data_IF_626665368339
#
_entry.id   IF_626665368339
#
_cell.length_a   1.000
_cell.length_b   1.000
_cell.length_c   1.000
_cell.angle_alpha   90.00
_cell.angle_beta   90.00
_cell.angle_gamma   90.00
#
_symmetry.space_group_name_H-M   'P 1'
#
loop_
_entity.id
_entity.type
_entity.pdbx_description
1 polymer ?
#
# COMPACT_ATOMS: atom_id res chain seq x y z
N UNK A 1 49.80 -36.06 12.06
CA UNK A 1 51.25 -36.88 11.28
C UNK A 1 50.66 -36.95 9.85
N UNK A 2 51.79 -36.08 9.41
CA UNK A 2 52.13 -35.60 7.98
C UNK A 2 51.16 -35.47 6.71
N UNK A 3 51.05 -34.07 6.41
CA UNK A 3 52.15 -33.61 6.13
C UNK A 3 51.92 -33.69 4.56
N UNK A 4 51.66 -32.67 3.55
CA UNK A 4 51.50 -32.84 1.87
C UNK A 4 52.12 -31.32 1.46
N UNK A 5 53.00 -31.24 0.76
CA UNK A 5 53.89 -29.89 0.28
C UNK A 5 53.03 -29.86 -1.03
N UNK A 6 53.23 -28.56 -0.82
CA UNK A 6 52.95 -27.66 -2.28
C UNK A 6 54.22 -27.62 -3.20
N UNK A 7 54.34 -28.14 -4.54
CA UNK A 7 54.64 -26.85 -5.43
C UNK A 7 54.26 -26.56 -6.51
N UNK A 8 55.29 -25.52 -7.42
CA UNK A 8 54.47 -24.30 -7.78
C UNK A 8 55.10 -24.95 -9.10
N UNK A 9 54.22 -24.57 -10.04
CA UNK A 9 54.11 -24.71 -11.66
C UNK A 9 54.41 -23.29 -12.35
N UNK A 10 56.11 -23.39 -12.73
CA UNK A 10 56.45 -22.14 -13.94
C UNK A 10 56.03 -22.80 -15.32
N UNK A 11 55.39 -21.54 -15.99
CA UNK A 11 54.81 -21.97 -17.40
C UNK A 11 56.30 -20.66 -18.13
N UNK A 12 56.96 -20.96 -18.81
CA UNK A 12 57.82 -20.14 -19.42
C UNK A 12 57.04 -19.81 -20.88
N UNK A 13 57.53 -18.79 -21.19
CA UNK A 13 57.30 -17.89 -22.59
C UNK A 13 58.18 -18.44 -23.33
N UNK A 14 57.33 -19.30 -24.98
CA UNK A 14 58.24 -18.91 -25.94
C UNK A 14 57.78 -17.79 -27.00
N UNK A 15 58.69 -16.65 -27.31
CA UNK A 15 58.71 -16.02 -28.22
C UNK A 15 58.68 -16.79 -29.86
N UNK A 16 58.17 -16.75 -30.62
CA UNK A 16 58.61 -16.84 -32.09
C UNK A 16 58.65 -15.62 -32.67
N UNK A 17 59.86 -15.47 -33.42
CA UNK A 17 60.22 -14.17 -33.88
C UNK A 17 59.49 -14.48 -35.64
N UNK A 18 59.05 -13.30 -36.01
CA UNK A 18 58.98 -13.36 -37.52
C UNK A 18 59.24 -11.82 -38.06
N UNK A 19 60.49 -12.06 -38.77
CA UNK A 19 60.88 -11.25 -39.77
C UNK A 19 59.70 -10.59 -40.93
N UNK A 20 59.87 -9.17 -40.46
CA UNK A 20 59.11 -8.44 -41.67
C UNK A 20 59.96 -7.90 -42.50
N UNK A 21 59.99 -8.26 -43.89
CA UNK A 21 60.79 -7.57 -45.15
C UNK A 21 60.66 -6.11 -45.01
N UNK A 22 61.29 -5.10 -45.00
CA UNK A 22 61.50 -3.99 -45.77
C UNK A 22 61.32 -4.07 -47.84
N UNK A 23 60.39 -4.00 -48.02
CA UNK A 23 60.26 -2.92 -49.27
C UNK A 23 59.02 -3.75 -49.88
N UNK A 24 58.24 -2.35 -49.70
CA UNK A 24 57.64 -1.63 -50.78
C UNK A 24 57.02 -0.55 -50.64
N UNK A 25 57.71 0.86 -51.43
CA UNK A 25 56.95 2.28 -50.47
C UNK A 25 56.76 2.36 -52.50
N UNK A 26 55.46 3.23 -51.51
CA UNK A 26 54.64 4.41 -52.68
C UNK A 26 53.84 3.47 -53.73
N UNK A 27 52.67 4.35 -53.23
CA UNK A 27 51.87 4.77 -53.97
C UNK A 27 50.05 4.61 -53.79
N UNK A 28 49.63 5.56 -53.29
CA UNK A 28 48.77 6.12 -53.58
C UNK A 28 47.36 6.96 -52.01
N UNK A 29 48.55 7.99 -51.99
CA UNK A 29 47.59 8.85 -51.38
C UNK A 29 46.13 9.47 -52.06
N UNK A 30 45.04 9.67 -51.32
CA UNK A 30 43.83 10.21 -51.19
C UNK A 30 42.79 8.98 -51.55
N UNK A 31 42.42 9.03 -50.11
CA UNK A 31 40.98 8.11 -49.67
C UNK A 31 40.34 8.36 -48.35
N UNK A 32 39.67 9.72 -48.03
CA UNK A 32 38.74 10.02 -47.21
C UNK A 32 38.78 9.48 -45.79
N UNK A 33 39.83 10.52 -45.02
CA UNK A 33 39.44 10.11 -43.47
C UNK A 33 37.97 10.60 -42.97
N UNK A 34 37.58 9.18 -43.08
CA UNK A 34 35.84 9.22 -42.61
C UNK A 34 36.47 9.72 -40.54
N UNK A 35 36.40 10.50 -40.41
CA UNK A 35 36.24 10.99 -38.73
C UNK A 35 34.75 9.90 -38.50
N UNK A 36 34.78 8.98 -38.05
CA UNK A 36 33.88 8.61 -37.17
C UNK A 36 33.37 9.35 -35.94
N UNK A 37 33.00 10.21 -36.08
CA UNK A 37 32.13 11.18 -35.06
C UNK A 37 31.40 10.04 -34.52
N UNK A 38 31.45 9.53 -33.28
CA UNK A 38 30.91 8.71 -31.97
C UNK A 38 30.02 9.66 -31.54
N UNK A 39 29.34 10.25 -32.05
CA UNK A 39 28.06 11.19 -31.33
C UNK A 39 28.01 10.50 -29.97
N UNK A 40 28.42 11.19 -28.86
CA UNK A 40 27.99 11.10 -27.61
C UNK A 40 26.76 11.89 -27.32
N UNK A 41 25.71 11.00 -27.82
CA UNK A 41 24.58 11.37 -27.10
C UNK A 41 24.28 11.95 -25.94
N UNK A 42 25.36 13.07 -25.99
CA UNK A 42 24.66 14.08 -24.23
C UNK A 42 22.98 13.65 -24.22
N UNK A 43 22.59 12.90 -23.12
CA UNK A 43 21.75 13.08 -22.67
C UNK A 43 21.44 14.49 -21.84
N UNK A 44 20.68 15.19 -22.92
CA UNK A 44 20.18 16.50 -22.48
C UNK A 44 19.42 15.90 -21.05
N UNK A 45 19.96 16.58 -19.69
CA UNK A 45 19.25 16.22 -18.28
C UNK A 45 17.71 16.92 -18.73
N UNK A 46 16.94 16.05 -18.84
CA UNK A 46 15.06 16.80 -18.75
C UNK A 46 15.34 17.67 -17.75
N UNK A 47 15.65 18.80 -17.98
CA UNK A 47 15.59 20.05 -16.91
C UNK A 47 13.86 20.31 -16.27
N UNK A 48 12.73 19.01 -16.85
CA UNK A 48 11.59 19.41 -16.08
C UNK A 48 11.23 19.34 -15.18
N UNK A 49 10.81 20.29 -14.45
CA UNK A 49 9.84 20.30 -13.16
C UNK A 49 8.69 19.50 -12.77
N UNK A 50 8.37 18.78 -11.54
CA UNK A 50 7.07 18.44 -11.37
C UNK A 50 6.51 18.56 -10.14
N UNK A 51 5.47 18.97 -10.45
CA UNK A 51 4.28 19.52 -9.02
C UNK A 51 4.40 17.86 -8.04
N UNK A 52 4.78 18.44 -6.22
CA UNK A 52 4.54 17.56 -5.35
C UNK A 52 4.19 18.18 -3.86
N UNK A 53 3.19 17.27 -3.44
CA UNK A 53 2.86 18.27 -2.16
C UNK A 53 4.03 17.56 -1.28
N UNK A 54 4.45 18.23 -0.19
CA UNK A 54 5.27 17.92 0.69
C UNK A 54 4.70 18.40 2.43
N UNK A 55 4.92 17.66 3.09
CA UNK A 55 5.03 18.02 4.79
C UNK A 55 5.97 19.23 5.21
N UNK A 56 5.48 20.37 5.47
CA UNK A 56 6.14 21.64 6.23
C UNK A 56 5.60 21.86 7.88
N UNK A 57 6.49 21.83 9.05
CA UNK A 57 6.08 22.36 9.73
C UNK A 57 6.00 23.42 10.14
N UNK A 58 5.08 23.75 10.92
CA UNK A 58 4.37 24.67 11.11
C UNK A 58 3.68 24.79 12.57
N UNK A 59 3.80 25.29 13.37
CA UNK A 59 3.30 26.05 14.49
C UNK A 59 3.02 24.67 15.58
N UNK A 60 3.74 23.34 15.27
CA UNK A 60 4.10 22.19 16.38
C UNK A 60 2.48 20.90 15.17
N UNK A 61 1.88 21.24 14.43
CA UNK A 61 1.53 20.76 12.99
C UNK A 61 2.43 20.59 11.69
N UNK A 62 2.44 19.86 10.69
CA UNK A 62 2.22 20.00 9.40
C UNK A 62 1.15 20.84 8.91
N UNK A 63 1.93 20.93 7.75
CA UNK A 63 0.84 21.74 6.35
C UNK A 63 1.35 20.75 5.04
N UNK A 64 0.28 21.06 4.14
CA UNK A 64 0.63 20.30 3.20
C UNK A 64 0.80 21.36 1.96
N UNK A 65 2.43 21.61 1.84
CA UNK A 65 2.50 22.79 0.89
C UNK A 65 2.75 22.15 -0.58
N UNK A 66 2.90 22.89 -1.57
CA UNK A 66 2.92 22.48 -3.30
C UNK A 66 4.26 22.58 -3.05
N UNK A 67 5.20 21.67 -4.08
CA UNK A 67 6.43 22.51 -4.41
C UNK A 67 6.85 22.02 -5.79
N UNK A 68 7.32 22.45 -6.41
CA UNK A 68 7.88 22.27 -7.75
C UNK A 68 9.25 21.73 -7.51
N UNK A 69 9.94 20.57 -8.00
CA UNK A 69 10.92 19.69 -8.04
C UNK A 69 11.40 19.26 -9.05
N UNK A 70 12.57 19.11 -9.85
CA UNK A 70 13.38 18.50 -10.43
C UNK A 70 12.47 17.16 -10.89
N UNK A 71 12.14 16.83 -11.86
CA UNK A 71 11.79 15.31 -11.66
C UNK A 71 13.02 14.13 -11.83
N UNK A 72 12.37 13.46 -10.99
CA UNK A 72 13.07 11.89 -10.80
C UNK A 72 13.75 11.05 -11.67
N UNK A 73 14.98 10.82 -11.41
CA UNK A 73 15.90 9.77 -12.93
C UNK A 73 15.65 8.13 -12.35
N UNK A 74 14.93 6.98 -12.76
CA UNK A 74 15.60 5.79 -12.37
C UNK A 74 16.55 5.35 -12.14
N UNK A 75 17.06 4.92 -11.30
CA UNK A 75 18.62 4.07 -11.12
C UNK A 75 18.24 2.82 -11.00
N UNK A 76 19.46 2.22 -10.66
CA UNK A 76 19.33 0.29 -10.88
C UNK A 76 18.18 -0.15 -10.10
N UNK A 77 17.27 -0.72 -10.23
CA UNK A 77 16.40 -1.51 -10.17
C UNK A 77 15.17 -0.66 -9.87
N UNK A 78 15.10 0.41 -10.37
CA UNK A 78 13.98 1.59 -10.27
C UNK A 78 13.80 1.86 -11.39
N UNK A 79 11.74 1.84 -11.10
CA UNK A 79 10.73 3.08 -12.18
C UNK A 79 10.63 4.09 -12.27
N UNK A 80 10.37 4.93 -12.58
CA UNK A 80 9.58 6.28 -12.86
C UNK A 80 8.23 5.75 -13.01
N UNK A 81 7.19 6.40 -11.75
CA UNK A 81 5.85 5.93 -11.69
C UNK A 81 5.38 7.23 -12.42
N UNK A 82 3.98 8.22 -13.42
CA UNK A 82 3.60 9.32 -13.20
C UNK A 82 2.15 8.22 -12.71
N UNK A 83 2.18 9.21 -11.52
CA UNK A 83 0.66 8.87 -10.25
C UNK A 83 -0.24 9.53 -10.82
N UNK A 84 -1.43 8.56 -11.08
CA UNK A 84 -2.43 9.15 -12.12
C UNK A 84 -3.73 9.47 -10.87
N UNK A 85 -3.87 8.69 -9.44
CA UNK A 85 -4.89 9.00 -8.34
C UNK A 85 -3.47 8.29 -7.07
N UNK A 86 -4.24 9.02 -6.26
CA UNK A 86 -3.76 8.83 -4.82
C UNK A 86 -4.92 8.74 -3.65
N UNK A 87 -4.66 8.54 -2.55
CA UNK A 87 -6.04 8.27 -2.24
C UNK A 87 -5.58 8.20 -0.05
N UNK A 88 -6.33 8.85 0.42
CA UNK A 88 -6.41 9.01 1.75
C UNK A 88 -6.85 7.39 2.78
N UNK A 89 -5.82 7.84 3.79
CA UNK A 89 -6.22 6.64 5.12
C UNK A 89 -6.34 7.83 6.51
N UNK A 90 -6.42 7.08 7.59
CA UNK A 90 -6.97 7.94 8.81
C UNK A 90 -5.71 8.34 9.43
N UNK A 91 -4.58 7.44 8.58
CA UNK A 91 -2.99 7.76 9.41
C UNK A 91 -2.36 9.18 8.73
N UNK A 92 -2.82 9.51 7.62
CA UNK A 92 -2.23 10.14 6.77
C UNK A 92 -2.95 11.90 7.71
N UNK A 93 -4.05 11.65 8.21
CA UNK A 93 -4.47 13.11 8.94
C UNK A 93 -3.69 13.25 10.00
N UNK A 94 -3.39 11.66 10.85
CA UNK A 94 -2.55 11.73 12.34
C UNK A 94 -1.09 11.87 11.83
N UNK A 95 -0.40 11.52 10.77
CA UNK A 95 0.50 12.30 10.76
C UNK A 95 0.63 13.84 10.42
N UNK A 96 -0.37 14.74 9.47
CA UNK A 96 -0.32 16.06 9.31
C UNK A 96 -0.45 16.61 10.58
N UNK A 97 -1.09 16.07 11.88
CA UNK A 97 -1.72 16.36 13.10
C UNK A 97 -0.16 16.59 14.19
N UNK A 98 0.57 15.47 13.42
CA UNK A 98 1.55 14.88 14.53
C UNK A 98 1.13 13.95 15.33
N UNK A 99 0.32 13.20 15.35
CA UNK A 99 -0.83 12.29 16.67
C UNK A 99 -0.11 11.12 15.99
N UNK A 100 1.07 10.51 14.94
CA UNK A 100 1.09 9.36 14.36
C UNK A 100 1.37 8.37 15.64
N UNK A 101 2.90 9.27 15.57
CA UNK A 101 4.16 8.24 16.70
C UNK A 101 5.61 9.13 16.20
N UNK A 102 5.97 9.75 17.26
CA UNK A 102 7.21 10.79 17.14
C UNK A 102 8.27 10.37 16.36
N UNK A 103 8.51 8.64 16.11
CA UNK A 103 9.67 8.29 15.46
C UNK A 103 9.70 9.04 14.15
N UNK A 104 8.68 9.16 13.04
CA UNK A 104 8.64 10.30 12.25
C UNK A 104 9.10 11.56 12.06
N UNK A 105 10.29 11.70 11.19
CA UNK A 105 10.31 13.32 10.82
C UNK A 105 9.81 13.47 9.67
N UNK A 106 8.62 14.09 9.69
CA UNK A 106 8.31 14.18 7.97
C UNK A 106 8.49 15.23 7.23
N UNK A 107 9.28 16.22 7.85
CA UNK A 107 9.72 17.70 7.15
C UNK A 107 9.93 17.52 5.93
N UNK A 108 9.63 17.72 4.86
CA UNK A 108 10.11 17.74 3.70
C UNK A 108 9.62 16.51 2.57
N UNK A 109 8.81 15.28 3.84
CA UNK A 109 8.54 14.10 2.90
C UNK A 109 7.42 14.35 1.98
N UNK A 110 7.05 13.47 1.06
CA UNK A 110 5.90 13.26 0.52
C UNK A 110 5.04 12.70 0.89
N UNK A 111 3.84 13.08 1.15
CA UNK A 111 2.63 12.61 1.55
C UNK A 111 1.85 11.42 1.08
N UNK A 112 1.10 10.94 1.46
CA UNK A 112 0.03 9.82 1.27
C UNK A 112 0.76 8.29 0.89
N UNK A 113 0.42 7.24 1.95
CA UNK A 113 0.68 5.62 0.88
C UNK A 113 0.02 5.52 -0.07
N UNK A 114 -0.80 5.92 -0.25
CA UNK A 114 -1.92 4.79 -1.41
C UNK A 114 -1.89 5.63 -2.59
N UNK A 115 -1.57 4.71 -3.79
CA UNK A 115 -1.41 5.50 -4.98
C UNK A 115 -1.46 4.86 -6.07
N UNK A 116 -2.05 4.92 -7.48
CA UNK A 116 -1.72 3.79 -8.92
C UNK A 116 -1.40 4.96 -9.58
N UNK A 117 -0.56 4.41 -11.01
CA UNK A 117 0.19 4.72 -11.90
C UNK A 117 0.28 4.40 -13.03
N UNK A 118 0.89 5.12 -14.16
CA UNK A 118 1.23 4.19 -15.01
C UNK A 118 3.24 4.08 -15.25
N UNK A 119 3.97 3.36 -15.22
CA UNK A 119 5.45 3.19 -14.93
C UNK A 119 6.05 4.03 -16.97
N UNK A 120 6.47 5.30 -16.68
CA UNK A 120 7.04 6.07 -17.41
C UNK A 120 8.29 5.77 -17.84
N UNK A 121 8.98 5.00 -17.18
CA UNK A 121 10.77 5.02 -17.26
C UNK A 121 10.88 3.86 -17.08
N UNK A 122 11.93 3.04 -16.91
CA UNK A 122 12.29 1.99 -16.42
C UNK A 122 14.31 2.47 -16.23
N UNK A 123 14.42 1.93 -14.92
CA UNK A 123 16.17 1.82 -14.64
C UNK A 123 16.91 0.80 -15.33
N UNK A 124 18.44 0.68 -15.43
CA UNK A 124 19.33 -0.65 -15.11
C UNK A 124 18.55 -1.80 -14.46
N UNK A 125 18.53 -2.80 -14.84
CA UNK A 125 17.96 -4.39 -13.81
C UNK A 125 16.51 -4.40 -14.01
N UNK A 126 15.91 -3.49 -13.93
CA UNK A 126 14.04 -3.80 -13.70
C UNK A 126 13.81 -4.62 -14.69
N UNK A 127 12.98 -5.55 -14.13
CA UNK A 127 12.87 -6.97 -14.84
C UNK A 127 11.20 -7.51 -14.74
N UNK A 128 10.63 -6.42 -13.71
CA UNK A 128 8.97 -6.84 -13.23
C UNK A 128 8.05 -6.05 -14.28
N UNK A 129 8.70 -4.65 -14.81
CA UNK A 129 7.82 -3.77 -15.27
C UNK A 129 7.85 -3.60 -16.62
N UNK A 130 7.79 -2.55 -17.62
CA UNK A 130 7.94 -1.80 -18.72
C UNK A 130 7.13 -0.70 -18.57
N UNK A 131 7.63 0.12 -19.47
CA UNK A 131 6.80 1.60 -19.88
C UNK A 131 5.30 1.26 -20.17
N UNK A 132 4.42 1.73 -19.66
CA UNK A 132 3.08 1.79 -19.93
C UNK A 132 2.40 0.66 -18.87
N UNK A 133 3.11 -0.18 -18.36
CA UNK A 133 2.38 -1.19 -17.21
C UNK A 133 1.78 -0.24 -16.42
N UNK A 134 0.14 -0.31 -15.61
CA UNK A 134 -0.30 -0.16 -14.80
C UNK A 134 0.24 -0.90 -13.42
N UNK A 135 0.40 0.43 -12.40
CA UNK A 135 1.40 -0.34 -11.17
C UNK A 135 -0.22 0.86 -10.08
N UNK A 136 -0.22 -0.19 -9.00
CA UNK A 136 0.24 0.61 -7.86
C UNK A 136 1.10 0.48 -6.69
N UNK A 137 1.51 0.88 -5.59
CA UNK A 137 2.52 1.05 -4.53
C UNK A 137 1.85 0.40 -3.76
N UNK A 138 2.96 -0.50 -2.44
CA UNK A 138 3.06 -1.73 -2.12
C UNK A 138 2.86 -0.46 -0.48
N UNK A 139 2.51 -0.63 0.27
CA UNK A 139 2.63 0.16 1.86
C UNK A 139 3.99 -0.06 2.33
N UNK A 140 3.88 -0.75 2.46
CA UNK A 140 5.85 -1.34 2.75
C UNK A 140 6.51 -1.79 2.04
N UNK A 141 7.15 -1.06 1.32
CA UNK A 141 8.36 -0.98 -0.19
C UNK A 141 9.22 -2.41 0.09
N UNK A 142 9.54 -2.88 1.45
CA UNK A 142 10.83 -3.83 1.25
C UNK A 142 9.59 -5.21 1.86
N UNK A 143 8.43 -5.07 2.29
CA UNK A 143 7.57 -6.27 2.69
C UNK A 143 7.25 -7.16 1.69
N UNK A 144 8.20 -7.64 0.92
CA UNK A 144 8.01 -8.73 0.05
C UNK A 144 6.35 -10.08 -0.11
N UNK A 145 7.32 -10.28 1.08
CA UNK A 145 6.40 -12.05 1.90
C UNK A 145 6.13 -12.16 3.25
N UNK A 146 6.22 -13.55 3.55
CA UNK A 146 6.24 -14.04 5.17
C UNK A 146 5.85 -12.92 6.04
N UNK A 147 6.84 -13.31 7.05
CA UNK A 147 6.71 -12.18 8.69
C UNK A 147 7.31 -10.99 8.25
N UNK A 148 6.40 -9.61 8.31
CA UNK A 148 7.40 -8.41 8.51
C UNK A 148 8.50 -8.79 9.47
N UNK A 149 9.96 -7.58 9.17
CA UNK A 149 10.85 -7.54 9.89
C UNK A 149 11.04 -6.14 10.28
N UNK A 150 11.69 -5.77 10.97
CA UNK A 150 11.65 -4.16 11.71
C UNK A 150 12.41 -3.81 10.29
N UNK A 151 13.11 -4.13 9.71
CA UNK A 151 13.59 -3.06 8.43
C UNK A 151 12.59 -3.07 7.32
N UNK A 152 11.75 -4.09 7.11
CA UNK A 152 10.77 -4.07 6.39
C UNK A 152 9.23 -2.93 6.72
N UNK A 153 9.15 -2.60 7.96
CA UNK A 153 8.17 -1.80 8.49
C UNK A 153 8.58 -0.35 8.60
N UNK A 154 9.74 -0.32 8.58
CA UNK A 154 10.49 0.91 8.61
C UNK A 154 10.57 1.80 6.87
N UNK A 155 9.85 0.96 6.29
CA UNK A 155 9.84 1.33 4.29
C UNK A 155 8.41 1.83 4.08
N UNK A 156 7.55 2.07 5.29
CA UNK A 156 5.94 2.29 4.77
C UNK A 156 6.04 3.56 4.01
N UNK A 157 5.57 3.89 2.93
CA UNK A 157 4.97 5.09 1.75
C UNK A 157 4.31 6.41 2.94
N UNK A 158 4.71 7.32 2.22
CA UNK A 158 4.36 8.46 2.89
C UNK A 158 4.57 8.58 4.41
N UNK A 159 5.51 7.87 5.22
CA UNK A 159 5.94 8.05 6.30
C UNK A 159 7.45 7.92 5.76
N UNK A 160 8.24 6.69 6.30
CA UNK A 160 9.59 6.42 5.94
C UNK A 160 10.30 6.48 4.71
N UNK A 161 9.00 6.17 3.92
CA UNK A 161 9.51 5.78 2.40
C UNK A 161 8.85 7.15 1.59
N UNK A 162 8.93 7.43 0.86
CA UNK A 162 8.74 8.53 -0.21
C UNK A 162 7.28 8.21 -0.36
N UNK A 163 6.13 9.28 -0.39
CA UNK A 163 4.90 8.89 -0.41
C UNK A 163 4.02 8.98 -2.44
N UNK A 164 2.79 9.41 -2.51
CA UNK A 164 2.52 9.25 -3.66
C UNK A 164 1.26 10.23 -3.79
N UNK A 165 1.61 11.58 -3.44
CA UNK A 165 0.97 12.84 -3.14
C UNK A 165 2.06 13.53 -4.20
N UNK A 166 2.12 13.05 -5.62
CA UNK A 166 3.22 13.60 -6.46
C UNK A 166 2.87 13.40 -8.37
N UNK A 167 3.37 13.91 -8.88
CA UNK A 167 3.15 14.17 -10.27
C UNK A 167 3.82 12.64 -10.64
N UNK A 168 5.22 12.60 -10.41
CA UNK A 168 6.06 11.17 -10.72
C UNK A 168 6.85 11.07 -9.60
N UNK A 169 6.58 9.62 -9.35
CA UNK A 169 7.59 9.20 -8.40
C UNK A 169 8.37 8.03 -9.37
N UNK A 170 9.60 8.55 -8.19
CA UNK A 170 10.68 6.85 -8.45
C UNK A 170 10.82 5.61 -7.51
N UNK A 171 11.02 4.58 -7.57
CA UNK A 171 10.37 3.33 -6.73
C UNK A 171 11.31 2.48 -7.09
N UNK A 172 11.65 1.45 -6.32
CA UNK A 172 12.22 0.63 -6.42
C UNK A 172 11.28 -0.41 -7.19
N UNK A 173 11.02 -1.34 -8.22
CA UNK A 173 10.49 -2.47 -8.76
C UNK A 173 9.70 -3.19 -8.03
N UNK A 174 10.46 -3.66 -7.06
CA UNK A 174 9.24 -4.59 -5.97
C UNK A 174 8.34 -4.14 -5.11
N UNK A 175 8.55 -2.54 -4.91
CA UNK A 175 7.46 -2.23 -4.09
C UNK A 175 6.34 -1.46 -4.61
N UNK A 176 6.04 -1.98 -5.93
CA UNK A 176 4.96 -2.17 -6.58
C UNK A 176 3.92 -4.04 -7.10
N UNK A 177 2.94 -3.54 -7.52
CA UNK A 177 2.02 -4.45 -8.13
C UNK A 177 1.53 -3.75 -9.15
N UNK A 178 0.92 -4.85 -10.09
CA UNK A 178 0.57 -4.43 -10.78
C UNK A 178 -0.87 -4.61 -10.55
N UNK A 179 -1.94 -3.60 -11.68
CA UNK A 179 -3.37 -3.66 -10.90
C UNK A 179 -4.20 -4.47 -11.61
N UNK A 180 -5.60 -4.94 -11.11
CA UNK A 180 -6.63 -5.73 -11.97
C UNK A 180 -7.21 -4.92 -13.05
N UNK A 181 -7.30 -5.08 -14.73
CA UNK A 181 -7.21 -4.92 -15.66
C UNK A 181 -8.29 -3.35 -15.91
N UNK A 182 -9.53 -4.28 -15.32
CA UNK A 182 -10.89 -3.63 -14.51
C UNK A 182 -11.22 -2.71 -14.15
N UNK A 183 -10.14 -2.19 -13.16
CA UNK A 183 -10.03 -1.28 -12.28
C UNK A 183 -9.80 0.32 -12.83
N UNK A 184 -10.05 1.31 -12.84
CA UNK A 184 -9.89 2.62 -13.25
C UNK A 184 -8.21 3.22 -12.34
N UNK A 185 -7.53 3.44 -12.33
CA UNK A 185 -6.57 4.76 -11.37
C UNK A 185 -6.77 4.90 -10.06
N UNK A 186 -8.03 5.87 -10.22
CA UNK A 186 -8.72 6.05 -8.98
C UNK A 186 -9.30 5.36 -7.76
N UNK A 187 -10.04 4.05 -8.77
CA UNK A 187 -10.35 2.67 -7.83
C UNK A 187 -8.99 1.86 -6.82
N UNK A 188 -8.10 1.77 -8.03
CA UNK A 188 -6.62 1.00 -7.91
C UNK A 188 -6.11 2.10 -6.85
N UNK A 189 -6.14 2.79 -6.89
CA UNK A 189 -5.37 4.19 -5.24
C UNK A 189 -5.54 3.71 -4.14
N UNK A 190 -7.19 2.88 -3.93
CA UNK A 190 -7.83 2.87 -2.90
C UNK A 190 -7.55 1.57 -1.68
N UNK A 191 -6.67 0.61 -3.07
CA UNK A 191 -5.91 -0.81 -2.76
C UNK A 191 -5.46 -0.87 -1.53
N UNK A 192 -4.05 -0.09 -1.39
CA UNK A 192 -2.66 -0.60 -0.95
C UNK A 192 -2.62 -0.46 0.82
N UNK A 193 -3.81 0.11 1.15
CA UNK A 193 -3.34 0.00 2.84
C UNK A 193 -4.81 -0.74 3.29
N UNK A 194 -6.14 0.31 2.96
CA UNK A 194 -7.49 -0.05 3.22
C UNK A 194 -7.94 -1.51 3.01
N UNK A 195 -7.70 -1.85 1.63
CA UNK A 195 -8.30 -3.01 0.80
C UNK A 195 -7.38 -4.40 1.43
N UNK A 196 -5.71 -4.46 1.54
CA UNK A 196 -4.79 -5.02 1.90
C UNK A 196 -5.22 -5.22 3.27
N UNK A 197 -5.47 -4.48 4.27
CA UNK A 197 -5.56 -5.02 5.88
C UNK A 197 -6.92 -5.41 5.83
N UNK A 198 -8.01 -5.30 4.79
CA UNK A 198 -9.31 -6.06 5.19
C UNK A 198 -9.12 -7.35 4.77
N UNK A 199 -8.22 -7.61 3.82
CA UNK A 199 -7.66 -8.85 3.02
C UNK A 199 -6.78 -9.31 4.24
N UNK A 200 -5.94 -9.23 4.54
CA UNK A 200 -4.90 -10.07 5.65
C UNK A 200 -6.11 -9.88 6.97
N UNK A 201 -6.40 -9.21 7.32
CA UNK A 201 -7.80 -9.73 8.73
C UNK A 201 -8.51 -10.49 8.49
N UNK A 202 -8.83 -11.10 7.43
CA UNK A 202 -10.33 -11.55 6.71
C UNK A 202 -9.33 -12.85 6.59
N UNK A 203 -8.89 -13.26 5.41
CA UNK A 203 -8.40 -14.21 4.22
C UNK A 203 -7.16 -14.51 5.19
N UNK A 204 -5.99 -13.85 5.21
CA UNK A 204 -4.49 -14.57 5.46
C UNK A 204 -4.65 -14.75 7.53
N UNK A 205 -5.64 -14.12 8.15
CA UNK A 205 -5.34 -14.44 9.60
C UNK A 205 -6.83 -14.83 10.02
N UNK A 206 -8.11 -14.40 9.79
CA UNK A 206 -9.37 -14.90 9.76
C UNK A 206 -9.28 -15.88 9.58
N UNK A 207 -9.20 -16.38 8.37
CA UNK A 207 -9.71 -17.27 7.17
C UNK A 207 -10.99 -17.93 7.18
N UNK A 208 -11.65 -16.47 6.95
CA UNK A 208 -13.45 -16.54 6.34
C UNK A 208 -13.45 -17.36 5.43
N UNK A 209 -14.59 -18.25 5.96
CA UNK A 209 -15.38 -19.15 5.23
C UNK A 209 -17.08 -18.59 4.96
N UNK A 210 -17.30 -19.20 3.83
CA UNK A 210 -18.73 -18.37 3.26
C UNK A 210 -19.60 -19.16 4.00
N UNK A 211 -20.52 -18.46 4.56
CA UNK A 211 -21.63 -18.42 5.69
C UNK A 211 -21.65 -17.58 7.24
N UNK A 212 -19.79 -17.72 7.68
CA UNK A 212 -19.35 -16.83 8.25
C UNK A 212 -20.38 -15.69 8.46
N UNK A 213 -20.45 -14.98 9.95
CA UNK A 213 -20.95 -13.95 10.13
C UNK A 213 -19.51 -12.89 10.65
N UNK A 214 -19.73 -11.70 10.22
CA UNK A 214 -18.85 -10.90 10.01
C UNK A 214 -19.02 -9.35 10.99
N UNK A 215 -18.69 -8.95 11.80
CA UNK A 215 -18.60 -7.56 12.83
C UNK A 215 -17.70 -6.76 11.94
N UNK A 216 -17.77 -5.68 10.91
CA UNK A 216 -17.26 -4.46 10.52
C UNK A 216 -17.50 -3.28 11.33
N UNK A 217 -16.52 -2.73 12.21
CA UNK A 217 -16.74 -1.22 12.80
C UNK A 217 -16.89 0.01 12.12
N UNK A 218 -17.54 0.34 12.06
CA UNK A 218 -17.28 1.82 11.65
C UNK A 218 -17.70 1.52 9.58
N UNK A 219 -17.70 2.47 8.95
CA UNK A 219 -17.80 2.70 7.44
C UNK A 219 -16.80 3.36 6.75
N UNK A 220 -15.44 3.77 7.35
CA UNK A 220 -14.01 3.76 6.43
C UNK A 220 -13.97 2.51 5.91
N UNK A 221 -12.63 3.09 4.89
CA UNK A 221 -11.51 2.23 4.16
C UNK A 221 -12.01 0.53 3.97
N UNK A 222 -11.04 0.37 5.57
CA UNK A 222 -11.09 -1.15 5.98
C UNK A 222 -12.30 -1.81 6.01
N UNK A 223 -13.61 -1.40 6.78
CA UNK A 223 -14.67 -1.77 6.79
C UNK A 223 -15.25 -2.21 5.49
N UNK A 224 -15.31 -1.02 4.99
CA UNK A 224 -16.13 -1.18 3.51
C UNK A 224 -15.45 -2.15 2.71
N UNK A 225 -13.83 -2.41 2.63
CA UNK A 225 -14.09 -3.59 1.88
C UNK A 225 -13.44 -4.82 2.47
N UNK A 226 -13.71 -4.60 3.90
CA UNK A 226 -14.29 -5.82 4.77
C UNK A 226 -15.55 -6.19 4.12
N UNK A 227 -16.59 -4.87 4.11
CA UNK A 227 -18.19 -5.70 3.32
C UNK A 227 -17.87 -6.12 2.13
N UNK A 228 -17.29 -5.80 1.13
CA UNK A 228 -17.48 -5.86 -0.25
C UNK A 228 -16.71 -7.16 -0.14
N UNK A 229 -15.82 -7.67 0.44
CA UNK A 229 -14.86 -8.61 -0.06
C UNK A 229 -15.92 -10.08 0.81
N UNK A 230 -16.55 -9.87 2.17
CA UNK A 230 -17.21 -10.86 2.99
C UNK A 230 -18.92 -11.36 1.97
N UNK A 231 -19.07 -9.83 1.17
CA UNK A 231 -20.30 -10.17 0.61
C UNK A 231 -19.81 -11.30 -0.63
N UNK A 232 -19.00 -10.97 -1.53
CA UNK A 232 -18.41 -11.33 -2.22
C UNK A 232 -18.11 -12.98 -2.20
N UNK A 233 -17.16 -12.97 -1.39
CA UNK A 233 -16.70 -14.76 -0.64
C UNK A 233 -18.48 -15.61 -0.41
N UNK A 234 -20.02 -14.89 -0.14
CA UNK A 234 -20.82 -15.24 0.28
C UNK A 234 -20.87 -15.56 1.60
N UNK A 235 -20.07 -14.80 2.33
CA UNK A 235 -20.35 -14.39 4.60
C UNK A 235 -20.98 -13.77 4.31
N UNK A 236 -21.43 -13.25 5.78
CA UNK A 236 -22.85 -12.43 6.24
C UNK A 236 -21.67 -11.39 6.90
N UNK A 237 -21.93 -9.96 6.58
CA UNK A 237 -21.20 -9.13 6.77
C UNK A 237 -22.39 -7.82 7.59
N UNK A 238 -21.94 -8.42 8.85
CA UNK A 238 -23.01 -6.77 9.49
C UNK A 238 -21.91 -5.49 10.19
N UNK A 239 -22.35 -4.69 9.85
CA UNK A 239 -21.68 -3.29 9.85
C UNK A 239 -22.33 -2.06 10.71
N UNK A 240 -21.19 -1.75 11.96
CA UNK A 240 -21.78 -0.51 12.53
C UNK A 240 -21.41 0.90 12.29
N UNK A 241 -22.14 1.98 12.12
CA UNK A 241 -22.12 3.39 12.37
C UNK A 241 -22.54 4.68 13.24
N UNK A 242 -22.09 5.34 13.11
CA UNK A 242 -23.28 6.77 13.68
C UNK A 242 -24.00 7.35 12.85
N UNK A 243 -24.36 7.12 11.74
CA UNK A 243 -25.03 7.23 10.68
C UNK A 243 -26.00 6.65 9.76
N UNK A 244 -27.48 6.72 9.95
CA UNK A 244 -28.26 5.99 9.65
C UNK A 244 -28.07 5.97 7.89
N UNK A 245 -27.67 6.78 7.39
CA UNK A 245 -27.68 7.32 5.77
C UNK A 245 -26.65 5.92 5.22
N UNK A 246 -25.42 6.13 5.93
CA UNK A 246 -24.52 5.00 5.76
C UNK A 246 -24.72 3.82 6.04
N UNK A 247 -25.38 3.53 7.04
CA UNK A 247 -26.02 1.74 7.69
C UNK A 247 -27.21 1.33 6.71
N UNK A 248 -27.85 2.36 5.87
CA UNK A 248 -28.82 2.11 4.73
C UNK A 248 -27.79 2.13 3.22
N UNK A 249 -26.69 2.55 3.10
CA UNK A 249 -26.03 2.37 2.49
C UNK A 249 -25.40 1.30 2.17
N UNK A 250 -24.89 0.16 3.25
CA UNK A 250 -24.03 -0.89 3.55
C UNK A 250 -24.89 -1.91 3.32
N UNK A 251 -26.16 -1.66 3.49
CA UNK A 251 -27.44 -2.85 3.36
C UNK A 251 -27.73 -3.17 1.98
N UNK A 252 -27.36 -2.12 1.22
CA UNK A 252 -27.62 -1.86 -0.67
C UNK A 252 -26.39 -2.52 -1.39
N UNK A 253 -24.95 -2.47 -0.35
CA UNK A 253 -24.13 -3.32 -1.07
C UNK A 253 -23.63 -4.56 -0.21
N UNK A 254 -24.92 -5.06 0.66
CA UNK A 254 -24.94 -6.65 1.10
C UNK A 254 -24.56 -6.70 1.95
N UNK A 255 -24.08 -5.85 3.11
CA UNK A 255 -24.67 -6.09 5.00
C UNK A 255 -26.17 -6.99 4.77
N UNK A 256 -26.05 -7.95 5.68
CA UNK A 256 -27.12 -8.72 6.12
C UNK A 256 -27.85 -7.56 7.26
N UNK A 257 -27.14 -6.77 8.01
CA UNK A 257 -27.59 -6.03 9.07
C UNK A 257 -26.43 -5.24 9.27
N UNK A 258 -27.56 -4.05 10.25
CA UNK A 258 -26.44 -2.90 10.72
C UNK A 258 -26.56 -2.75 12.26
N UNK A 259 -26.32 -1.95 12.91
CA UNK A 259 -26.06 -1.29 14.18
C UNK A 259 -25.61 0.14 14.39
N UNK A 260 -26.22 1.15 14.65
CA UNK A 260 -26.13 2.28 15.02
C UNK A 260 -25.31 2.78 16.11
N UNK A 261 -24.29 2.64 16.61
CA UNK A 261 -23.36 2.41 17.78
C UNK A 261 -23.58 4.23 18.55
N UNK A 262 -24.39 5.00 18.04
CA UNK A 262 -24.56 6.58 18.43
C UNK A 262 -26.24 6.29 19.03
N UNK A 263 -26.69 5.87 18.37
CA UNK A 263 -28.45 5.71 19.05
C UNK A 263 -28.48 4.14 20.31
N UNK A 264 -28.05 3.79 19.61
CA UNK A 264 -27.72 2.44 20.62
C UNK A 264 -26.49 1.79 21.09
N UNK A 265 -25.92 2.63 22.18
CA UNK A 265 -24.77 2.38 22.85
C UNK A 265 -24.30 0.75 23.25
N UNK A 266 -25.48 -0.39 22.85
CA UNK A 266 -25.51 -1.86 23.33
C UNK A 266 -25.37 -2.21 22.08
N UNK A 267 -25.00 -1.42 20.95
CA UNK A 267 -24.87 -2.22 19.62
C UNK A 267 -24.50 -3.44 19.21
N UNK A 268 -23.42 -4.26 20.19
CA UNK A 268 -23.14 -5.87 20.46
C UNK A 268 -24.20 -6.44 20.42
N UNK A 269 -25.29 -6.20 21.27
CA UNK A 269 -26.58 -7.42 21.75
C UNK A 269 -27.42 -7.16 20.49
N UNK A 270 -27.70 -6.29 19.19
CA UNK A 270 -28.20 -5.72 18.16
C UNK A 270 -27.31 -7.15 17.10
N UNK A 271 -25.73 -6.96 17.01
CA UNK A 271 -25.40 -7.57 16.46
C UNK A 271 -25.45 -9.20 16.57
N UNK A 272 -25.48 -9.59 17.88
CA UNK A 272 -25.39 -11.04 18.26
C UNK A 272 -26.84 -10.91 18.25
N UNK A 273 -28.07 -10.47 18.06
CA UNK A 273 -29.37 -10.77 17.85
C UNK A 273 -29.15 -10.66 15.88
N UNK A 274 -28.67 -10.52 15.12
CA UNK A 274 -28.82 -10.31 13.78
C UNK A 274 -28.36 -11.90 13.27
N UNK A 275 -27.22 -12.13 14.20
CA UNK A 275 -26.32 -13.10 13.91
C UNK A 275 -26.86 -14.69 14.55
N UNK A 276 -28.52 -14.54 15.23
CA UNK A 276 -29.49 -15.22 15.89
C UNK A 276 -28.56 -15.89 17.27
N UNK A 277 -28.25 -15.22 17.79
CA UNK A 277 -27.71 -15.27 19.37
C UNK A 277 -26.46 -15.67 19.47
N UNK A 278 -26.10 -16.93 18.46
CA UNK A 278 -24.71 -17.27 18.05
C UNK A 278 -23.15 -16.60 18.36
N UNK A 279 -23.25 -15.15 17.92
CA UNK A 279 -22.18 -14.59 18.01
C UNK A 279 -21.58 -14.70 16.37
N UNK A 280 -20.68 -13.57 16.05
CA UNK A 280 -19.67 -13.35 15.54
C UNK A 280 -18.77 -14.18 14.62
N UNK A 281 -18.10 -14.61 13.75
CA UNK A 281 -17.09 -15.84 13.81
C UNK A 281 -16.14 -14.73 13.45
N UNK A 282 -15.53 -13.31 12.71
CA UNK A 282 -14.94 -12.52 12.54
C UNK A 282 -15.02 -11.16 12.97
N UNK A 283 -14.54 -10.54 13.11
CA UNK A 283 -14.26 -9.00 13.44
C UNK A 283 -12.76 -7.82 12.83
N UNK A 284 -13.40 -7.42 12.38
CA UNK A 284 -12.52 -6.21 12.28
C UNK A 284 -12.44 -4.84 13.03
N UNK A 285 -11.70 -5.16 13.87
CA UNK A 285 -11.34 -4.00 14.46
C UNK A 285 -10.62 -2.83 14.58
N UNK A 286 -11.60 -1.84 13.99
CA UNK A 286 -10.93 -0.74 14.15
C UNK A 286 -10.74 0.25 15.60
N UNK A 287 -12.15 -0.07 15.86
CA UNK A 287 -12.34 1.29 16.90
C UNK A 287 -11.06 1.07 18.20
N UNK A 288 -10.61 0.13 18.52
CA UNK A 288 -10.02 -0.31 19.73
C UNK A 288 -10.52 -0.27 21.08
N UNK A 289 -10.03 0.56 21.93
CA UNK A 289 -10.61 0.92 23.41
C UNK A 289 -12.03 0.37 23.28
N UNK A 290 -12.78 1.72 23.04
CA UNK A 290 -14.31 1.37 22.94
C UNK A 290 -15.12 0.44 22.69
N UNK A 291 -14.27 -0.48 21.75
CA UNK A 291 -15.24 -1.52 20.72
C UNK A 291 -14.80 -2.67 21.24
N UNK A 292 -13.62 -3.13 21.59
CA UNK A 292 -12.82 -4.28 21.77
C UNK A 292 -13.79 -5.27 22.69
N UNK A 293 -14.00 -4.80 23.67
CA UNK A 293 -14.77 -5.56 25.13
C UNK A 293 -16.33 -6.06 24.40
N UNK A 294 -16.85 -4.98 23.94
CA UNK A 294 -18.10 -5.06 23.15
C UNK A 294 -17.81 -6.49 22.38
N UNK A 295 -16.55 -6.39 21.14
CA UNK A 295 -16.97 -7.63 19.89
C UNK A 295 -16.39 -8.70 21.01
N UNK A 296 -15.60 -9.05 21.72
CA UNK A 296 -15.20 -10.04 22.36
C UNK A 296 -16.56 -10.52 23.61
N UNK A 297 -17.52 -10.09 23.83
CA UNK A 297 -18.80 -10.30 24.34
C UNK A 297 -19.27 -11.29 23.52
N UNK A 298 -19.77 -10.88 21.79
CA UNK A 298 -20.19 -11.25 20.70
C UNK A 298 -19.30 -12.28 20.01
N UNK A 299 -18.30 -12.75 20.45
CA UNK A 299 -17.80 -13.24 19.88
C UNK A 299 -18.06 -14.72 19.70
N UNK A 300 -18.49 -15.68 18.40
CA UNK A 300 -18.45 -16.86 18.68
C UNK A 300 -17.24 -17.80 18.82
N UNK A 301 -17.45 -19.26 19.13
CA UNK A 301 -16.30 -20.71 20.12
C UNK A 301 -15.79 -20.52 18.86
N UNK A 302 -14.41 -20.51 18.84
CA UNK A 302 -13.60 -20.55 17.89
C UNK A 302 -13.00 -19.06 16.86
N UNK A 303 -14.20 -17.62 16.51
CA UNK A 303 -13.86 -17.01 16.82
C UNK A 303 -12.65 -16.02 16.24
N UNK A 304 -12.50 -14.97 15.73
CA UNK A 304 -11.22 -14.36 15.73
C UNK A 304 -11.47 -13.02 15.04
N UNK A 305 -10.55 -12.47 15.79
CA UNK A 305 -10.79 -10.31 16.03
C UNK A 305 -9.40 -10.29 15.00
N UNK A 306 -9.36 -9.22 14.16
CA UNK A 306 -8.55 -8.42 13.73
C UNK A 306 -8.23 -7.39 14.30
N UNK A 307 -7.04 -7.32 15.10
CA UNK A 307 -7.08 -5.87 15.94
C UNK A 307 -5.43 -5.22 14.72
N UNK A 308 -6.92 -3.71 14.54
CA UNK A 308 -6.49 -2.86 13.24
C UNK A 308 -6.04 -1.83 13.60
N UNK A 309 -6.92 -1.51 14.54
CA UNK A 309 -6.97 0.27 14.59
C UNK A 309 -7.11 1.09 16.17
N UNK A 310 -6.72 1.88 16.31
CA UNK A 310 -7.26 2.52 17.53
C UNK A 310 -8.22 4.01 17.67
N UNK A 311 -9.14 3.89 16.84
CA UNK A 311 -10.05 5.42 16.28
C UNK A 311 -10.52 5.99 18.36
N UNK A 312 -11.40 5.00 18.55
CA UNK A 312 -11.21 5.76 20.02
C UNK A 312 -10.24 5.56 21.31
N UNK A 313 -9.00 5.43 20.74
CA UNK A 313 -7.81 5.11 21.66
C UNK A 313 -6.76 3.92 21.49
N UNK A 314 -5.98 3.68 22.31
CA UNK A 314 -5.23 2.29 22.47
C UNK A 314 -5.26 1.86 23.51
N UNK A 315 -5.31 0.40 23.88
CA UNK A 315 -5.38 -0.21 24.96
C UNK A 315 -6.57 -0.02 25.36
N UNK A 316 -6.72 -1.64 26.38
CA UNK A 316 -8.01 -1.94 26.52
C UNK A 316 -7.99 -2.70 28.12
N UNK A 317 -8.51 -3.42 29.07
CA UNK A 317 -8.84 -4.03 29.98
C UNK A 317 -9.30 -5.29 29.24
N UNK A 318 -8.56 -6.04 28.40
CA UNK A 318 -9.08 -7.17 27.57
C UNK A 318 -8.72 -8.46 28.57
N UNK A 319 -10.00 -9.01 29.02
CA UNK A 319 -10.46 -10.28 30.21
C UNK A 319 -9.09 -11.18 28.92
N UNK A 320 -8.42 -11.54 28.87
CA UNK A 320 -7.60 -12.53 28.55
C UNK A 320 -8.00 -13.88 28.59
N UNK A 321 -8.96 -14.17 30.11
CA UNK A 321 -9.26 -15.31 30.05
C UNK A 321 -10.76 -15.64 28.89
N UNK A 322 -11.37 -14.62 29.03
CA UNK A 322 -12.64 -14.43 27.82
C UNK A 322 -12.26 -15.13 26.72
N UNK A 323 -10.85 -14.88 26.06
CA UNK A 323 -10.06 -15.32 24.84
C UNK A 323 -9.81 -16.62 24.95
N UNK A 324 -9.65 -17.46 25.92
CA UNK A 324 -9.07 -18.66 26.46
C UNK A 324 -10.56 -19.10 26.16
N UNK A 325 -11.54 -18.97 27.82
CA UNK A 325 -13.08 -19.95 27.12
C UNK A 325 -13.91 -19.80 26.33
N UNK A 326 -13.47 -18.80 25.46
CA UNK A 326 -13.79 -19.75 23.59
C UNK A 326 -13.64 -20.04 22.68
N UNK A 327 -12.29 -20.35 23.10
CA UNK A 327 -11.04 -20.99 22.58
C UNK A 327 -10.95 -20.13 21.15
N UNK A 328 -11.09 -18.73 20.86
CA UNK A 328 -10.58 -17.65 20.30
C UNK A 328 -9.08 -17.25 19.56
N UNK A 329 -9.17 -16.45 18.71
CA UNK A 329 -8.03 -15.70 17.81
C UNK A 329 -8.02 -14.14 18.23
N UNK A 330 -6.53 -13.25 18.68
CA UNK A 330 -6.49 -12.34 18.38
C UNK A 330 -5.45 -12.02 17.81
N UNK A 331 -5.40 -11.04 16.57
CA UNK A 331 -4.10 -11.07 15.89
C UNK A 331 -4.16 -9.60 15.57
N UNK A 332 -3.13 -9.45 15.30
CA UNK A 332 -2.65 -7.95 14.92
C UNK A 332 -2.33 -8.03 13.38
N UNK A 333 -3.16 -6.80 13.08
CA UNK A 333 -2.87 -6.79 11.88
C UNK A 333 -2.47 -5.36 11.07
N UNK A 334 -1.02 -5.20 10.79
CA UNK A 334 -0.56 -3.76 9.77
C UNK A 334 -0.20 -3.90 8.88
N UNK A 335 -1.51 -3.63 8.02
CA UNK A 335 -1.32 -3.78 6.51
C UNK A 335 -1.23 -5.10 6.11
N UNK A 336 -0.41 -5.29 5.07
CA UNK A 336 -0.02 -6.83 4.56
C UNK A 336 1.68 -6.55 3.36
N UNK A 337 1.93 -7.67 3.15
CA UNK A 337 3.06 -7.91 2.43
C UNK A 337 2.68 -7.46 0.28
N UNK A 338 3.37 -7.77 0.10
CA UNK A 338 3.50 -7.73 -1.47
C UNK A 338 2.48 -8.99 -1.77
N UNK A 339 2.69 -10.17 -1.78
CA UNK A 339 2.17 -11.57 -1.66
C UNK A 339 0.78 -11.36 -1.54
N UNK A 340 0.45 -10.79 -0.02
CA UNK A 340 -1.04 -10.33 0.11
C UNK A 340 -1.45 -9.48 -0.68
N UNK A 341 -1.23 -8.39 -1.22
CA UNK A 341 -1.82 -7.51 -2.14
C UNK A 341 -2.06 -8.24 -3.50
N UNK A 342 -0.84 -9.28 -3.85
CA UNK A 342 -1.05 -9.64 -4.98
C UNK A 342 -2.25 -10.43 -5.20
N UNK A 343 -2.25 -11.27 -4.12
CA UNK A 343 -3.04 -12.47 -3.67
C UNK A 343 -4.35 -11.87 -3.77
N UNK A 344 -4.70 -10.61 -3.33
CA UNK A 344 -5.91 -9.92 -3.39
C UNK A 344 -6.60 -9.55 -4.50
N UNK A 345 -5.57 -9.26 -5.30
CA UNK A 345 -5.84 -8.47 -7.00
C UNK A 345 -6.35 -9.76 -7.63
N UNK A 346 -5.80 -11.07 -7.21
CA UNK A 346 -6.75 -11.98 -7.53
C UNK A 346 -8.03 -12.64 -7.85
N UNK A 347 -8.31 -12.32 -6.07
CA UNK A 347 -9.63 -11.98 -6.01
C UNK A 347 -10.39 -11.35 -6.10
N UNK A 348 -10.26 -9.82 -6.57
CA UNK A 348 -10.48 -8.68 -6.88
C UNK A 348 -10.96 -8.97 -8.24
N UNK A 349 -10.26 -9.73 -9.13
CA UNK A 349 -10.26 -9.88 -10.42
C UNK A 349 -11.58 -11.14 -10.88
N UNK A 350 -11.44 -11.97 -10.02
CA UNK A 350 -12.02 -13.11 -10.13
C UNK A 350 -13.61 -12.59 -10.03
N UNK A 351 -13.68 -12.10 -8.76
CA UNK A 351 -15.33 -11.39 -8.39
C UNK A 351 -15.50 -9.84 -8.92
N UNK A 352 -14.86 -9.56 -10.31
CA UNK A 352 -15.18 -7.95 -10.85
C UNK A 352 -14.76 -6.83 -9.63
N UNK A 353 -14.90 -6.96 -8.27
CA UNK A 353 -14.99 -5.98 -7.37
C UNK A 353 -14.44 -4.66 -7.71
N UNK A 354 -15.30 -3.29 -7.39
CA UNK A 354 -14.58 -2.45 -7.81
C UNK A 354 -14.97 -1.53 -6.03
N UNK A 355 -13.97 -1.20 -5.78
CA UNK A 355 -13.88 -0.05 -4.54
C UNK A 355 -15.16 0.90 -4.69
N UNK A 356 -15.33 1.53 -3.16
CA UNK A 356 -16.49 2.45 -2.82
C UNK A 356 -15.45 3.50 -2.59
N UNK A 357 -15.30 5.29 -3.87
CA UNK A 357 -14.77 5.70 -3.77
C UNK A 357 -15.93 6.72 -3.07
N UNK A 358 -15.92 7.63 -2.36
CA UNK A 358 -17.06 8.27 -1.99
C UNK A 358 -17.25 9.77 -2.55
N UNK A 359 -15.77 10.31 -2.74
CA UNK A 359 -15.47 12.03 -3.39
C UNK A 359 -13.79 11.81 -4.00
N UNK A 360 -13.67 12.07 -4.86
CA UNK A 360 -12.95 12.31 -5.53
C UNK A 360 -12.88 13.81 -5.83
N UNK A 361 -11.06 14.30 -5.41
CA UNK A 361 -10.88 16.11 -5.20
C UNK A 361 -9.74 15.93 -6.36
N UNK A 362 -9.54 17.22 -6.84
CA UNK A 362 -8.12 17.28 -7.71
C UNK A 362 -7.19 17.66 -6.96
N UNK A 363 -5.90 17.41 -7.83
CA UNK A 363 -4.58 17.44 -7.55
C UNK A 363 -4.11 18.40 -6.32
N UNK A 364 -5.30 19.99 -6.86
CA UNK A 364 -4.80 21.52 -6.15
C UNK A 364 -5.93 21.11 -5.06
N UNK A 365 -6.70 20.53 -4.79
CA UNK A 365 -7.41 20.19 -3.77
C UNK A 365 -6.65 19.29 -2.43
N UNK A 366 -5.70 19.03 -2.60
CA UNK A 366 -5.48 17.67 -1.57
C UNK A 366 -5.71 18.57 -0.07
N UNK A 367 -5.25 19.53 0.10
CA UNK A 367 -5.89 20.17 1.33
C UNK A 367 -7.42 19.99 1.47
N UNK A 368 -8.15 20.01 1.05
CA UNK A 368 -9.42 20.43 1.23
C UNK A 368 -10.29 18.67 1.15
N UNK A 369 -9.33 17.80 0.66
CA UNK A 369 -9.82 16.12 0.90
C UNK A 369 -8.82 16.00 2.18
N UNK A 370 -8.14 16.18 2.92
CA UNK A 370 -8.13 15.69 5.00
C UNK A 370 -8.89 16.91 5.09
N UNK A 371 -9.62 17.70 4.83
CA UNK A 371 -10.32 18.75 5.43
C UNK A 371 -11.71 17.88 5.86
N UNK A 372 -11.90 17.19 4.60
CA UNK A 372 -13.17 16.53 3.97
C UNK A 372 -12.95 15.39 4.87
N UNK A 373 -11.34 14.71 5.23
CA UNK A 373 -11.11 13.00 5.95
C UNK A 373 -12.11 13.83 7.13
N UNK A 374 -11.43 14.57 8.29
CA UNK A 374 -11.69 15.15 9.44
C UNK A 374 -12.95 15.34 9.98
N UNK A 375 -13.97 15.59 8.60
CA UNK A 375 -15.32 15.83 8.73
C UNK A 375 -15.92 14.41 9.45
N UNK A 376 -15.34 13.89 8.65
CA UNK A 376 -15.83 12.52 9.08
C UNK A 376 -16.83 11.64 8.29
N UNK A 377 -18.05 12.77 7.77
CA UNK A 377 -18.50 12.58 6.63
C UNK A 377 -18.81 11.63 5.21
N UNK A 378 -17.62 11.12 5.64
CA UNK A 378 -17.03 9.86 4.26
C UNK A 378 -17.56 8.54 4.85
N UNK A 379 -17.93 7.75 3.66
CA UNK A 379 -17.84 5.96 2.93
C UNK A 379 -17.16 5.44 2.14
N UNK A 380 -16.08 4.77 3.05
CA UNK A 380 -15.55 3.82 1.66
C UNK A 380 -13.76 5.20 1.57
N UNK A 381 -13.70 5.50 0.23
CA UNK A 381 -12.52 5.67 0.73
C UNK A 381 -12.34 7.26 -0.22
N UNK A 382 -11.48 8.81 0.12
CA UNK A 382 -11.16 9.56 -0.56
C UNK A 382 -9.86 9.84 -1.30
N UNK A 383 -10.01 9.87 -2.86
CA UNK A 383 -9.38 9.81 -3.51
C UNK A 383 -8.95 11.45 -4.06
N UNK A 384 -7.50 11.45 -4.34
CA UNK A 384 -7.43 12.53 -4.99
C UNK A 384 -6.30 12.46 -6.43
N UNK A 385 -7.35 12.84 -7.78
CA UNK A 385 -6.99 12.84 -8.86
C UNK A 385 -5.66 13.92 -9.11
N UNK A 386 -4.73 12.94 -9.94
CA UNK A 386 -3.29 13.96 -10.85
C UNK A 386 -3.03 13.21 -12.06
N UNK A 387 -3.16 14.68 -12.63
CA UNK A 387 -3.33 14.75 -13.89
C UNK A 387 -1.96 14.87 -14.81
#
# INVERSE_FOLDING_TARGET
MKGGKFLPVTHECYATGMRINKRLMIKAALGVVALGSAAVAACAEDTSTIRQYQFEPVSGKYELVMKEVPRPVAGDNEVLVRVRATSLNRRDLNMLRREYDERYSLAGSIPLSDGAGEVIAVGPGVTRFKVGDRVAGIFFEKWIDGAPSEESLETDRGGNAGGMLSEIIVTNEEGLVSIPEHLSFEEAATLPCAAVTAWVGLFKRGRIEPGQYVLLEGTGGVSVFGLIFSHALGAKPIITSSRDHKLQRAMEMGAIGTANYRSNPDWHLKVKEISGGRGVDQVLDVGGRDTLSKALEILAYGGHIALIGGLSGYGSDLPTNAIMWINATASGVYVGSREDFEAMNVFISEHEIRPLIDRVFEFDEAPAAYEYMESGDFMGKIVIRIQ
#
